data_IF_782096253764
#
_entry.id   IF_782096253764
#
_cell.length_a   1.000
_cell.length_b   1.000
_cell.length_c   1.000
_cell.angle_alpha   90.00
_cell.angle_beta   90.00
_cell.angle_gamma   90.00
#
_symmetry.space_group_name_H-M   'P 1'
#
loop_
_entity.id
_entity.type
_entity.pdbx_description
1 polymer ?
#
# COMPACT_ATOMS: atom_id res chain seq x y z
N UNK A 1 11.41 -22.59 -16.84
CA UNK A 1 12.14 -21.92 -16.14
C UNK A 1 11.84 -22.31 -14.73
N UNK A 2 12.95 -23.19 -14.66
CA UNK A 2 13.33 -23.53 -12.76
C UNK A 2 13.36 -22.96 -12.10
N UNK A 3 11.86 -21.77 -11.10
CA UNK A 3 11.94 -21.05 -9.96
C UNK A 3 12.31 -21.92 -8.84
N UNK A 4 13.92 -21.75 -8.26
CA UNK A 4 14.36 -22.17 -6.75
C UNK A 4 13.55 -20.99 -5.99
N UNK A 5 12.52 -21.61 -5.43
CA UNK A 5 11.68 -20.73 -3.71
C UNK A 5 12.51 -21.28 -2.60
N UNK A 6 12.51 -20.75 -1.59
CA UNK A 6 12.74 -21.10 -0.23
C UNK A 6 11.62 -21.71 0.33
N UNK A 7 12.02 -22.84 0.49
CA UNK A 7 10.49 -23.34 1.74
C UNK A 7 9.41 -22.65 2.70
N UNK A 8 10.75 -22.01 3.48
CA UNK A 8 10.03 -20.98 4.19
C UNK A 8 9.56 -19.70 4.08
N UNK A 9 8.44 -19.90 3.56
CA UNK A 9 8.03 -18.43 3.02
C UNK A 9 6.64 -17.82 4.43
N UNK A 10 6.25 -18.67 5.32
CA UNK A 10 5.86 -18.59 6.45
C UNK A 10 6.47 -17.57 7.15
N UNK A 11 7.72 -17.60 7.73
CA UNK A 11 8.27 -16.85 8.79
C UNK A 11 9.98 -16.87 8.47
N UNK A 12 10.64 -16.76 7.29
CA UNK A 12 11.79 -16.11 6.78
C UNK A 12 11.47 -14.62 7.08
N UNK A 13 12.17 -14.10 7.61
CA UNK A 13 12.29 -12.83 7.99
C UNK A 13 12.69 -11.80 6.84
N UNK A 14 13.84 -12.16 5.66
CA UNK A 14 13.68 -11.74 4.39
C UNK A 14 12.25 -11.55 3.54
N UNK A 15 11.86 -12.68 3.51
CA UNK A 15 10.21 -12.69 3.09
C UNK A 15 9.43 -11.97 3.54
N UNK A 16 9.28 -12.00 4.95
CA UNK A 16 8.14 -11.23 5.64
C UNK A 16 8.66 -9.72 5.15
N UNK A 17 9.86 -9.32 5.68
CA UNK A 17 10.15 -8.10 5.15
C UNK A 17 9.16 -7.65 3.56
N UNK A 18 9.88 -8.59 3.13
CA UNK A 18 9.49 -7.92 1.60
C UNK A 18 8.04 -7.66 0.99
N UNK A 19 7.23 -9.20 1.98
CA UNK A 19 6.07 -8.57 1.97
C UNK A 19 5.52 -7.61 2.63
N UNK A 20 5.88 -7.52 4.11
CA UNK A 20 5.21 -6.27 4.58
C UNK A 20 5.59 -4.56 3.74
N UNK A 21 6.88 -4.89 3.07
CA UNK A 21 7.07 -3.73 2.29
C UNK A 21 6.05 -3.70 0.93
N UNK A 22 5.85 -4.77 0.09
CA UNK A 22 4.76 -4.50 -0.92
C UNK A 22 3.76 -4.10 -0.13
N UNK A 23 3.12 -4.83 0.61
CA UNK A 23 1.86 -3.77 1.52
C UNK A 23 2.09 -2.46 1.94
N UNK A 24 3.22 -2.03 2.22
CA UNK A 24 3.01 -0.53 2.21
C UNK A 24 3.85 0.02 1.34
N UNK A 25 3.65 -0.67 -0.31
CA UNK A 25 4.25 0.27 -1.56
C UNK A 25 2.81 1.02 -1.92
N UNK A 26 2.94 1.91 -3.09
CA UNK A 26 2.00 2.72 -3.92
C UNK A 26 1.28 1.64 -4.55
N UNK A 27 1.49 0.22 -5.15
CA UNK A 27 0.81 -0.70 -5.57
C UNK A 27 -0.36 -1.46 -4.44
N UNK A 28 0.34 -1.56 -3.53
CA UNK A 28 -0.81 -1.99 -2.13
C UNK A 28 -1.43 -1.39 -1.84
N UNK A 29 -0.71 -1.21 -0.23
CA UNK A 29 -2.04 0.04 0.34
C UNK A 29 -1.80 1.45 0.32
N UNK A 30 -0.56 1.51 0.08
CA UNK A 30 -0.05 2.93 0.15
C UNK A 30 0.07 3.67 1.23
N UNK A 31 0.63 2.80 2.18
CA UNK A 31 0.98 2.92 3.41
C UNK A 31 2.94 4.35 3.36
N UNK A 32 2.69 5.54 3.31
CA UNK A 32 3.63 6.61 3.46
C UNK A 32 4.78 6.17 4.35
N UNK A 33 4.32 5.60 5.89
CA UNK A 33 5.59 5.49 6.73
C UNK A 33 6.23 4.02 6.76
N UNK A 34 5.44 2.94 5.88
CA UNK A 34 5.77 1.34 5.88
C UNK A 34 6.68 0.98 4.50
N UNK A 35 8.46 1.86 4.50
CA UNK A 35 8.93 1.93 3.32
C UNK A 35 9.73 0.40 3.56
N UNK A 36 11.13 0.12 2.97
CA UNK A 36 12.28 -0.59 3.87
C UNK A 36 12.70 -0.64 4.75
N UNK A 37 12.84 0.76 5.02
CA UNK A 37 13.53 0.46 6.37
C UNK A 37 12.40 0.23 7.47
N UNK A 38 11.38 0.65 7.55
CA UNK A 38 10.23 0.47 8.36
C UNK A 38 9.98 -0.94 8.42
N UNK A 39 9.54 -1.68 7.04
CA UNK A 39 9.32 -2.83 7.25
C UNK A 39 10.65 -3.95 7.85
N UNK A 40 12.33 -3.26 7.83
CA UNK A 40 13.14 -3.89 8.53
C UNK A 40 12.74 -3.53 10.01
N UNK A 41 12.85 -2.78 10.28
CA UNK A 41 12.73 -2.38 11.80
C UNK A 41 11.44 -3.38 12.43
N UNK A 42 10.61 -3.45 11.79
CA UNK A 42 9.40 -4.46 12.49
C UNK A 42 9.68 -5.88 12.04
N UNK A 43 10.36 -6.49 11.29
CA UNK A 43 10.97 -7.85 10.48
C UNK A 43 12.00 -8.03 11.55
N UNK A 44 13.24 -7.18 11.41
CA UNK A 44 14.55 -8.11 11.65
C UNK A 44 15.10 -6.52 12.51
N UNK A 45 14.80 -6.54 14.08
CA UNK A 45 15.18 -5.52 14.72
C UNK A 45 16.35 -5.81 15.24
N UNK A 46 17.57 -4.93 15.45
CA UNK A 46 18.24 -5.57 16.84
C UNK A 46 18.16 -5.77 18.03
N UNK A 47 16.81 -5.32 18.64
CA UNK A 47 16.39 -5.33 19.89
C UNK A 47 15.08 -4.71 19.92
N UNK A 48 14.20 -5.53 19.95
CA UNK A 48 13.90 -6.54 20.86
C UNK A 48 14.73 -7.78 20.04
N UNK A 49 14.75 -8.86 20.57
CA UNK A 49 15.32 -9.93 20.15
C UNK A 49 14.09 -10.72 19.36
N UNK A 50 12.84 -10.92 19.87
CA UNK A 50 11.82 -11.34 19.22
C UNK A 50 11.31 -9.78 18.59
N UNK A 51 10.92 -9.99 17.13
CA UNK A 51 10.55 -9.00 16.27
C UNK A 51 9.01 -8.65 16.42
N UNK A 52 8.28 -7.63 16.52
CA UNK A 52 7.20 -7.16 16.72
C UNK A 52 6.03 -7.86 15.47
N UNK A 53 6.73 -8.45 14.34
CA UNK A 53 6.34 -8.95 13.33
C UNK A 53 6.75 -10.15 12.87
N UNK A 54 6.05 -11.36 13.02
CA UNK A 54 7.03 -12.59 12.87
C UNK A 54 6.20 -13.35 11.50
N UNK A 55 5.08 -12.62 10.94
CA UNK A 55 4.11 -12.78 9.72
C UNK A 55 3.38 -11.49 9.53
N UNK A 56 3.20 -11.31 8.41
CA UNK A 56 2.21 -10.20 7.79
C UNK A 56 0.51 -9.67 8.94
N UNK A 57 0.34 -11.06 9.16
CA UNK A 57 -0.80 -11.12 9.99
C UNK A 57 -0.92 -9.73 10.91
N UNK A 58 0.09 -10.04 11.86
CA UNK A 58 -0.09 -8.52 13.04
C UNK A 58 0.11 -7.06 13.04
N UNK A 59 0.41 -7.35 11.32
CA UNK A 59 0.45 -5.69 10.73
C UNK A 59 -0.45 -4.36 11.24
N UNK A 60 -1.73 -4.81 11.19
CA UNK A 60 -2.61 -4.03 11.46
C UNK A 60 -3.32 -4.00 12.92
N UNK A 61 -2.70 -4.64 13.89
CA UNK A 61 -2.88 -4.89 15.06
C UNK A 61 -1.28 -4.23 16.49
N UNK A 62 -0.62 -3.84 15.60
CA UNK A 62 0.86 -2.76 16.14
C UNK A 62 0.02 -1.55 17.27
N UNK A 63 1.19 -2.05 18.03
CA UNK A 63 0.96 -1.18 19.25
C UNK A 63 2.17 -0.03 19.49
N UNK A 64 1.99 1.32 19.90
CA UNK A 64 3.25 2.09 20.53
C UNK A 64 4.16 1.15 21.12
N UNK A 65 4.08 0.57 22.26
CA UNK A 65 4.54 -0.01 22.54
C UNK A 65 5.15 -1.15 22.47
N UNK A 66 4.86 -1.34 21.53
CA UNK A 66 5.76 -2.60 20.35
C UNK A 66 7.04 -1.49 19.57
N UNK A 67 6.45 -0.54 18.98
CA UNK A 67 7.45 0.34 18.11
C UNK A 67 8.31 0.89 18.61
N UNK A 68 7.99 1.35 20.12
CA UNK A 68 8.83 2.69 21.01
C UNK A 68 10.28 1.89 20.69
N UNK A 69 10.30 0.86 21.92
CA UNK A 69 11.26 -0.17 21.79
C UNK A 69 12.59 -0.83 20.95
N UNK A 70 12.31 -0.43 20.07
CA UNK A 70 13.07 -0.99 18.42
C UNK A 70 14.09 -0.24 18.29
N UNK A 71 15.22 -0.85 18.04
CA UNK A 71 16.74 -0.47 18.06
C UNK A 71 17.07 -1.17 16.14
N UNK A 72 17.43 -0.43 15.38
CA UNK A 72 18.12 -0.83 14.57
C UNK A 72 19.40 -0.94 14.33
N UNK A 73 20.02 -1.73 13.40
CA UNK A 73 22.01 -1.50 13.41
C UNK A 73 21.75 -0.62 12.03
N UNK A 74 22.39 0.48 12.22
CA UNK A 74 22.79 1.37 11.33
C UNK A 74 23.56 0.85 10.18
N UNK A 75 23.50 1.06 8.87
CA UNK A 75 23.91 0.54 7.81
C UNK A 75 24.60 1.22 6.77
N UNK A 76 25.41 1.39 6.07
CA UNK A 76 26.08 2.12 5.34
C UNK A 76 25.39 2.14 3.95
N UNK A 77 25.16 3.24 3.20
CA UNK A 77 24.28 3.06 2.20
C UNK A 77 24.87 2.53 1.10
N UNK A 78 26.19 2.62 0.57
CA UNK A 78 26.61 2.13 -0.15
C UNK A 78 27.11 0.27 -0.62
N UNK A 79 27.73 0.30 0.81
CA UNK A 79 28.40 -1.26 0.86
C UNK A 79 27.39 -2.29 1.52
N UNK A 80 26.36 -1.76 2.40
CA UNK A 80 25.02 -2.12 3.50
C UNK A 80 25.69 -2.94 4.65
N UNK A 81 27.14 -2.37 4.67
CA UNK A 81 27.79 -3.29 5.69
C UNK A 81 27.39 -2.45 7.19
N UNK A 82 27.19 -3.09 8.44
CA UNK A 82 27.25 -2.81 9.75
C UNK A 82 27.88 -1.49 9.74
N UNK A 83 27.32 -0.13 10.21
CA UNK A 83 28.41 0.70 10.71
C UNK A 83 28.87 0.51 12.26
N UNK A 84 30.15 0.35 12.46
CA UNK A 84 30.70 0.85 13.79
C UNK A 84 31.18 2.09 14.07
N UNK A 85 31.49 2.28 15.32
CA UNK A 85 31.47 3.85 15.88
C UNK A 85 33.08 3.62 16.12
N UNK A 86 34.12 4.89 15.74
CA UNK A 86 34.88 4.76 15.34
C UNK A 86 35.95 4.24 16.43
N UNK A 87 35.37 4.89 17.93
CA UNK A 87 36.19 5.07 18.93
C UNK A 87 35.79 3.81 19.97
N UNK A 88 34.93 3.17 19.57
CA UNK A 88 34.82 2.06 20.74
C UNK A 88 34.36 0.51 19.85
N UNK A 89 34.33 0.39 18.49
CA UNK A 89 33.99 -0.18 17.47
C UNK A 89 32.85 -1.02 17.86
N UNK A 90 31.88 -0.68 18.71
CA UNK A 90 30.87 -1.03 18.31
C UNK A 90 29.81 -0.92 17.96
N UNK A 91 28.62 -1.75 17.94
CA UNK A 91 27.68 -1.67 16.01
C UNK A 91 26.99 0.09 16.32
N UNK A 92 26.94 0.71 15.40
CA UNK A 92 26.32 1.75 15.62
C UNK A 92 24.64 1.63 15.83
N UNK A 93 23.94 1.99 16.66
CA UNK A 93 22.32 1.89 16.78
C UNK A 93 21.58 2.67 16.52
N UNK A 94 20.82 2.66 16.24
CA UNK A 94 19.35 3.86 15.98
C UNK A 94 18.00 3.61 16.69
N UNK A 95 17.27 4.05 16.94
CA UNK A 95 15.94 3.73 17.79
C UNK A 95 14.74 4.96 16.63
N UNK A 96 14.22 4.07 15.36
CA UNK A 96 13.80 5.45 14.76
C UNK A 96 12.06 5.52 15.06
N UNK A 97 11.90 4.53 16.32
CA UNK A 97 10.29 5.10 16.59
C UNK A 97 10.24 5.94 17.84
N UNK A 98 11.70 6.11 18.10
CA UNK A 98 11.48 7.17 19.56
C UNK A 98 12.39 8.66 19.07
N UNK A 99 11.79 9.39 20.28
CA UNK A 99 12.24 10.93 20.39
C UNK A 99 12.80 11.16 21.73
N UNK A 100 13.83 11.07 21.86
CA UNK A 100 14.49 11.79 23.17
C UNK A 100 14.47 13.26 23.49
N UNK A 101 13.23 13.66 24.74
CA UNK A 101 13.52 14.88 25.29
C UNK A 101 14.35 14.82 26.66
N UNK A 102 15.22 15.95 26.92
CA UNK A 102 15.68 16.01 28.16
C UNK A 102 14.98 16.81 28.69
N UNK A 103 14.82 16.77 29.77
CA UNK A 103 13.52 17.49 30.59
C UNK A 103 14.32 17.55 32.14
N UNK A 104 13.37 18.23 32.76
CA UNK A 104 13.94 18.28 33.94
C UNK A 104 13.26 16.96 35.01
N UNK A 105 14.53 16.75 36.56
CA UNK A 105 14.20 15.54 36.93
C UNK A 105 12.30 15.75 37.45
N UNK A 106 12.40 14.56 38.18
CA UNK A 106 11.20 14.33 38.52
C UNK A 106 10.94 14.96 39.76
N UNK A 107 9.46 15.66 39.76
CA UNK A 107 9.43 16.66 40.66
C UNK A 107 9.51 18.18 40.60
N UNK A 108 10.47 18.40 39.57
CA UNK A 108 10.67 19.45 38.99
C UNK A 108 9.80 20.06 37.79
N UNK A 109 9.06 19.22 37.12
CA UNK A 109 8.68 19.42 36.01
C UNK A 109 7.91 20.51 35.82
N UNK A 110 6.92 20.61 36.89
CA UNK A 110 6.09 21.71 37.48
C UNK A 110 5.96 23.28 37.92
N UNK A 111 7.46 22.91 38.67
CA UNK A 111 8.19 23.77 39.38
C UNK A 111 8.53 25.44 38.62
N UNK A 112 8.25 26.20 39.02
CA UNK A 112 8.58 27.56 38.48
C UNK A 112 10.26 28.25 38.23
N UNK A 113 10.14 28.44 37.54
CA UNK A 113 11.82 29.19 36.97
C UNK A 113 12.67 29.62 38.47
N UNK A 114 11.36 30.19 39.28
CA UNK A 114 12.20 30.76 40.75
C UNK A 114 12.74 29.48 41.65
N UNK A 115 12.21 28.39 41.79
CA UNK A 115 12.30 27.04 42.73
C UNK A 115 13.46 26.47 41.78
N UNK A 116 13.42 25.90 40.32
CA UNK A 116 14.54 25.43 39.98
C UNK A 116 15.69 25.88 40.16
N UNK A 117 16.11 27.34 39.85
CA UNK A 117 16.87 28.14 40.17
C UNK A 117 17.98 28.30 41.66
N UNK A 118 16.56 28.11 42.59
CA UNK A 118 16.76 27.90 43.92
C UNK A 118 17.39 26.46 44.22
N UNK A 119 16.75 25.60 43.45
CA UNK A 119 17.33 23.95 44.01
C UNK A 119 18.25 23.95 43.18
N UNK A 120 19.18 24.64 41.83
CA UNK A 120 20.15 24.34 41.34
C UNK A 120 19.75 23.68 40.03
N UNK A 121 18.51 23.01 39.91
CA UNK A 121 18.64 22.51 38.91
C UNK A 121 17.98 22.48 37.61
N UNK A 122 18.76 21.54 36.62
CA UNK A 122 19.18 21.98 35.15
C UNK A 122 17.98 20.63 34.46
N UNK A 123 18.06 20.55 33.04
CA UNK A 123 17.01 19.90 32.59
C UNK A 123 18.51 18.64 32.54
N UNK A 124 18.25 17.51 32.59
CA UNK A 124 19.36 16.41 32.33
C UNK A 124 18.74 15.26 32.48
N UNK A 125 17.24 15.06 32.71
CA UNK A 125 16.67 13.82 32.57
C UNK A 125 16.16 13.93 31.62
N UNK A 126 16.47 12.48 31.03
CA UNK A 126 15.64 11.73 29.22
C UNK A 126 14.74 11.18 29.48
N UNK A 127 13.83 11.71 28.70
CA UNK A 127 12.58 11.15 28.55
C UNK A 127 12.38 10.59 27.22
N UNK A 128 12.01 9.41 26.95
CA UNK A 128 11.66 8.56 25.45
C UNK A 128 10.44 8.85 25.45
N UNK A 129 10.08 9.42 24.12
CA UNK A 129 8.44 9.67 23.38
C UNK A 129 8.55 8.77 22.37
N UNK A 130 6.97 8.75 21.97
CA UNK A 130 7.44 8.33 20.10
C UNK A 130 7.69 9.43 19.50
N UNK A 131 8.06 9.07 18.50
CA UNK A 131 8.54 9.49 17.13
C UNK A 131 7.33 10.22 16.74
N UNK A 132 7.76 11.23 15.33
CA UNK A 132 6.26 11.71 14.74
C UNK A 132 6.11 10.29 13.44
N UNK A 133 7.73 9.50 13.11
CA UNK A 133 7.50 8.28 12.36
C UNK A 133 6.59 7.23 12.79
N UNK A 134 6.63 6.85 14.31
CA UNK A 134 6.09 6.11 15.04
C UNK A 134 4.45 6.60 14.79
N UNK A 135 4.23 7.34 15.29
CA UNK A 135 2.73 7.99 15.08
C UNK A 135 1.90 8.02 13.77
N UNK A 136 2.71 8.45 12.50
CA UNK A 136 2.35 8.51 11.42
C UNK A 136 2.27 6.64 10.89
N UNK A 137 2.93 6.18 11.32
CA UNK A 137 3.11 4.76 10.79
C UNK A 137 1.39 4.00 11.39
N UNK A 138 1.28 3.99 12.83
CA UNK A 138 -0.55 3.61 13.12
C UNK A 138 -1.09 4.21 12.33
N UNK A 139 -1.95 5.68 12.05
CA UNK A 139 -2.34 6.81 11.73
C UNK A 139 -2.74 6.02 10.08
N UNK A 140 -1.53 5.85 9.36
CA UNK A 140 -1.41 5.04 8.00
C UNK A 140 -2.12 4.16 8.54
N UNK A 141 -1.94 3.31 9.33
CA UNK A 141 -2.32 1.64 9.47
C UNK A 141 -3.72 1.60 9.40
N UNK A 142 -4.03 2.85 10.11
CA UNK A 142 -5.93 2.76 10.50
C UNK A 142 -6.26 3.11 9.53
N UNK A 143 -5.84 3.99 8.79
CA UNK A 143 -6.40 4.68 7.09
C UNK A 143 -6.46 3.63 6.33
N UNK A 144 -5.50 2.59 6.18
CA UNK A 144 -5.28 1.76 5.37
C UNK A 144 -6.15 0.38 5.32
N UNK A 145 -6.67 0.48 6.34
CA UNK A 145 -7.78 -0.38 6.50
C UNK A 145 -9.29 -0.66 5.82
N UNK A 146 -9.32 0.61 5.53
CA UNK A 146 -10.69 0.68 4.29
C UNK A 146 -10.13 1.94 3.15
N UNK A 147 -9.15 0.81 2.66
CA UNK A 147 -8.70 1.26 1.20
C UNK A 147 -9.56 0.57 0.55
N UNK A 148 -9.68 0.93 -1.20
CA UNK A 148 -10.36 -0.12 -2.02
C UNK A 148 -9.82 -1.56 -1.69
N UNK A 149 -11.19 -2.11 -1.95
CA UNK A 149 -10.87 -3.66 -1.65
C UNK A 149 -9.75 -4.16 -2.56
N UNK A 150 -10.17 -3.49 -4.11
CA UNK A 150 -8.95 -3.99 -4.91
C UNK A 150 -7.38 -4.12 -4.47
N UNK A 151 -7.44 -2.96 -3.59
CA UNK A 151 -5.58 -2.24 -2.63
C UNK A 151 -5.69 -3.42 -1.74
N UNK A 152 -6.45 -4.62 -1.24
CA UNK A 152 -6.82 -4.75 -0.21
C UNK A 152 -6.12 -6.73 -0.52
N UNK A 153 -6.75 -6.71 -1.87
CA UNK A 153 -6.24 -8.25 -2.37
C UNK A 153 -5.00 -8.02 -3.22
N UNK A 154 -4.53 -7.15 -3.68
CA UNK A 154 -3.10 -6.54 -4.12
C UNK A 154 -2.11 -7.08 -2.94
N UNK A 155 -2.15 -6.29 -1.86
CA UNK A 155 -1.55 -6.75 -0.71
C UNK A 155 -1.26 -7.64 -0.11
N UNK A 156 -2.66 -8.30 -0.10
CA UNK A 156 -2.62 -10.03 -0.01
C UNK A 156 -1.15 -10.64 -0.64
N UNK A 157 -0.26 -10.01 -1.46
CA UNK A 157 0.50 -10.65 -2.23
C UNK A 157 0.27 -12.06 -3.21
N UNK A 158 -0.56 -12.33 -3.55
CA UNK A 158 -1.32 -13.59 -4.33
C UNK A 158 -0.51 -13.72 -5.67
N UNK A 159 -0.06 -14.45 -6.26
CA UNK A 159 0.45 -14.84 -7.08
C UNK A 159 -0.14 -14.19 -8.49
N UNK A 160 0.24 -13.59 -9.13
CA UNK A 160 -0.54 -13.09 -10.38
C UNK A 160 -1.60 -12.51 -10.27
N UNK A 161 -1.50 -12.22 -9.62
CA UNK A 161 -2.92 -11.42 -8.69
C UNK A 161 -2.38 -9.16 -8.77
N UNK A 162 -2.31 -8.85 -9.72
CA UNK A 162 -1.49 -7.58 -10.12
C UNK A 162 -2.87 -6.61 -9.97
N UNK A 163 -2.93 -5.58 -10.25
CA UNK A 163 -4.01 -4.16 -9.69
C UNK A 163 -5.25 -4.77 -10.77
N UNK A 164 -4.67 -5.09 -11.85
CA UNK A 164 -5.76 -5.39 -13.14
C UNK A 164 -6.72 -6.27 -12.34
N UNK A 165 -6.35 -7.45 -12.25
CA UNK A 165 -6.74 -8.48 -11.85
C UNK A 165 -7.44 -8.72 -10.51
N UNK A 166 -6.91 -7.74 -9.86
CA UNK A 166 -7.83 -7.72 -8.53
C UNK A 166 -8.93 -6.49 -8.58
N UNK A 167 -8.37 -5.48 -9.48
CA UNK A 167 -9.96 -4.80 -9.72
C UNK A 167 -10.77 -5.51 -10.20
N UNK A 168 -10.51 -6.30 -11.17
CA UNK A 168 -11.53 -6.84 -11.97
C UNK A 168 -12.36 -8.44 -11.19
N UNK A 169 -11.66 -8.66 -10.23
CA UNK A 169 -11.76 -9.57 -8.84
C UNK A 169 -13.08 -8.96 -8.31
N UNK A 170 -12.30 -7.54 -8.00
CA UNK A 170 -13.01 -6.74 -6.73
C UNK A 170 -14.59 -6.12 -7.40
N UNK A 171 -14.82 -6.11 -8.61
CA UNK A 171 -15.60 -5.68 -9.15
C UNK A 171 -16.55 -6.78 -9.87
N UNK A 172 -16.06 -7.85 -9.64
CA UNK A 172 -16.95 -8.76 -9.99
C UNK A 172 -17.61 -9.40 -8.56
N UNK A 173 -16.89 -9.86 -7.74
CA UNK A 173 -17.57 -10.37 -6.51
C UNK A 173 -17.99 -9.55 -5.26
N UNK A 174 -17.41 -8.61 -5.38
CA UNK A 174 -17.65 -7.27 -4.58
C UNK A 174 -17.10 -7.98 -2.91
N UNK A 175 -16.35 -8.96 -2.96
CA UNK A 175 -15.82 -9.05 -1.45
C UNK A 175 -15.07 -10.31 -1.68
N UNK A 176 -14.12 -10.58 -0.41
CA UNK A 176 -13.19 -11.74 -0.42
C UNK A 176 -14.29 -13.60 -0.17
N UNK A 177 -15.09 -13.14 0.32
CA UNK A 177 -16.12 -14.04 0.79
C UNK A 177 -16.42 -14.49 -0.44
N UNK A 178 -16.91 -13.61 -1.35
CA UNK A 178 -17.64 -14.21 -2.67
C UNK A 178 -16.32 -14.91 -3.63
N UNK A 179 -15.41 -13.98 -3.44
CA UNK A 179 -14.01 -14.83 -4.47
C UNK A 179 -13.85 -15.82 -3.74
N UNK A 180 -13.48 -16.24 -2.65
CA UNK A 180 -13.41 -17.56 -1.60
C UNK A 180 -14.77 -18.85 -2.20
N UNK A 181 -15.74 -18.66 -2.45
CA UNK A 181 -16.58 -19.27 -2.16
C UNK A 181 -17.07 -19.91 -3.92
N UNK A 182 -16.26 -18.97 -5.04
CA UNK A 182 -16.63 -19.25 -5.99
C UNK A 182 -16.05 -20.45 -6.40
N UNK A 183 -15.95 -20.97 -7.89
CA UNK A 183 -15.92 -21.95 -8.11
C UNK A 183 -14.56 -21.66 -9.03
N UNK A 184 -13.86 -22.55 -9.58
CA UNK A 184 -12.66 -21.99 -10.73
C UNK A 184 -12.95 -21.46 -11.67
N UNK A 185 -13.60 -21.97 -12.33
CA UNK A 185 -14.84 -21.82 -13.13
C UNK A 185 -15.52 -20.41 -13.62
N UNK A 186 -15.72 -19.94 -12.62
CA UNK A 186 -16.60 -18.73 -12.35
C UNK A 186 -15.60 -17.77 -11.90
N UNK A 187 -14.02 -17.94 -11.35
CA UNK A 187 -13.39 -17.20 -11.11
C UNK A 187 -12.01 -16.90 -12.31
N UNK A 188 -12.04 -17.82 -13.57
CA UNK A 188 -11.28 -17.93 -14.49
C UNK A 188 -12.33 -16.93 -16.02
N UNK A 189 -14.23 -17.30 -15.63
CA UNK A 189 -14.63 -16.47 -16.44
C UNK A 189 -14.46 -15.20 -16.50
N UNK A 190 -13.97 -14.40 -15.38
CA UNK A 190 -14.02 -13.15 -14.84
C UNK A 190 -12.56 -12.36 -16.04
N UNK A 191 -13.36 -11.02 -16.62
CA UNK A 191 -12.40 -10.35 -18.09
C UNK A 191 -11.12 -9.92 -16.73
N UNK A 192 -9.98 -10.36 -17.74
CA UNK A 192 -8.67 -10.14 -17.15
C UNK A 192 -8.36 -11.33 -16.30
N UNK A 193 -8.83 -12.11 -15.69
CA UNK A 193 -8.71 -13.18 -14.59
C UNK A 193 -7.68 -14.41 -15.54
N UNK A 194 -8.68 -15.52 -16.10
CA UNK A 194 -8.44 -16.53 -16.80
C UNK A 194 -7.80 -17.73 -15.65
N UNK A 195 -7.61 -18.53 -16.42
CA UNK A 195 -7.48 -19.95 -15.83
C UNK A 195 -6.22 -19.72 -14.88
N UNK A 196 -5.12 -19.33 -14.82
CA UNK A 196 -3.44 -19.46 -14.57
C UNK A 196 -3.94 -18.34 -12.80
N UNK A 197 -4.69 -17.20 -13.16
CA UNK A 197 -4.90 -16.45 -11.82
C UNK A 197 -5.82 -17.19 -10.73
N UNK A 198 -7.11 -17.50 -11.53
CA UNK A 198 -8.18 -18.84 -10.68
C UNK A 198 -7.47 -19.94 -9.81
N UNK A 199 -6.10 -20.60 -10.58
CA UNK A 199 -5.29 -21.31 -10.11
C UNK A 199 -4.78 -21.04 -8.80
N UNK A 200 -3.89 -19.76 -9.44
CA UNK A 200 -3.21 -18.87 -8.22
C UNK A 200 -3.76 -18.67 -6.64
N UNK A 201 -5.22 -18.02 -7.00
CA UNK A 201 -6.36 -17.83 -5.72
C UNK A 201 -6.48 -18.81 -5.17
N UNK A 202 -6.84 -20.36 -5.79
CA UNK A 202 -7.70 -21.10 -5.04
C UNK A 202 -6.55 -22.24 -4.18
N UNK A 203 -5.32 -22.11 -5.06
CA UNK A 203 -3.99 -22.44 -4.07
C UNK A 203 -3.21 -21.88 -2.49
N UNK A 204 -3.75 -20.25 -3.05
CA UNK A 204 -3.33 -19.38 -1.91
C UNK A 204 -4.21 -19.86 -0.89
N UNK A 205 -5.63 -19.74 -1.34
CA UNK A 205 -6.34 -20.07 -0.46
C UNK A 205 -6.28 -21.44 0.60
N UNK A 206 -5.78 -22.15 -0.32
CA UNK A 206 -5.81 -23.58 0.45
C UNK A 206 -4.49 -23.75 1.53
N UNK A 207 -3.70 -23.11 1.47
CA UNK A 207 -2.43 -22.34 2.55
C UNK A 207 -3.07 -21.92 3.61
N UNK A 208 -2.85 -22.99 5.06
CA UNK A 208 -3.50 -22.34 6.32
C UNK A 208 -3.01 -20.96 6.86
N UNK A 209 -1.58 -20.77 6.97
CA UNK A 209 -1.41 -19.23 7.10
C UNK A 209 -1.54 -18.21 6.20
N UNK A 210 -1.86 -18.21 4.98
CA UNK A 210 -2.98 -16.87 3.97
C UNK A 210 -3.73 -17.06 4.84
N UNK A 211 -4.81 -18.16 5.64
CA UNK A 211 -6.25 -18.07 5.82
C UNK A 211 -5.86 -17.21 7.35
N UNK A 212 -4.66 -17.43 8.10
CA UNK A 212 -4.74 -17.17 9.26
C UNK A 212 -4.31 -14.95 9.46
N UNK A 213 -3.57 -14.96 7.67
CA UNK A 213 -3.50 -13.51 7.59
C UNK A 213 -4.77 -12.64 7.04
N UNK A 214 -5.98 -13.29 6.33
CA UNK A 214 -7.34 -12.88 6.17
C UNK A 214 -8.05 -12.88 7.35
N UNK A 215 -7.82 -13.74 8.10
CA UNK A 215 -8.52 -13.67 9.52
C UNK A 215 -8.10 -12.70 10.59
N UNK A 216 -6.92 -12.12 10.96
CA UNK A 216 -6.33 -11.73 11.65
C UNK A 216 -6.73 -10.34 11.34
N UNK A 217 -6.39 -9.76 9.73
CA UNK A 217 -6.93 -8.88 9.35
C UNK A 217 -8.37 -7.97 9.74
N UNK A 218 -9.41 -9.22 9.33
CA UNK A 218 -10.68 -9.00 9.06
C UNK A 218 -10.75 -8.64 10.82
N UNK A 219 -10.58 -9.64 11.38
CA UNK A 219 -10.36 -9.20 13.47
C UNK A 219 -9.72 -7.64 13.60
N UNK A 220 -8.87 -7.24 13.09
CA UNK A 220 -8.14 -5.40 13.06
C UNK A 220 -8.76 -5.23 12.73
N UNK A 221 -10.21 -4.46 11.59
CA UNK A 221 -11.16 -3.78 10.94
C UNK A 221 -10.87 -3.55 9.67
N UNK A 222 -9.75 -4.36 8.55
CA UNK A 222 -9.55 -4.45 7.28
C UNK A 222 -11.13 -4.88 6.77
N UNK A 223 -11.53 -3.88 5.74
CA UNK A 223 -12.38 -4.05 4.92
C UNK A 223 -12.09 -4.82 3.62
N UNK A 224 -12.81 -6.69 3.80
CA UNK A 224 -12.49 -6.70 2.34
C UNK A 224 -13.58 -7.17 1.33
N UNK A 225 -14.36 -5.97 1.82
CA UNK A 225 -15.64 -5.54 0.69
C UNK A 225 -16.03 -4.66 0.08
N UNK A 226 -16.12 -4.31 -1.05
CA UNK A 226 -17.11 -3.34 -1.21
C UNK A 226 -18.38 -2.70 -0.73
N UNK A 227 -18.27 -1.72 -0.32
CA UNK A 227 -19.73 -1.29 0.85
C UNK A 227 -20.87 -1.26 -0.21
N UNK A 228 -22.01 -1.92 0.08
CA UNK A 228 -23.11 -1.98 -1.00
C UNK A 228 -23.44 -2.67 -2.51
N UNK A 229 -21.71 -3.18 -2.23
CA UNK A 229 -21.60 -4.37 -3.53
C UNK A 229 -23.00 -5.43 -4.00
N UNK A 230 -23.55 -5.64 -4.90
CA UNK A 230 -24.86 -6.26 -4.96
C UNK A 230 -24.81 -8.18 -5.46
N UNK A 231 -23.28 -7.95 -5.01
CA UNK A 231 -22.97 -9.54 -5.11
C UNK A 231 -22.43 -10.18 -6.44
N UNK A 232 -21.68 -11.15 -6.68
CA UNK A 232 -21.04 -11.73 -8.39
C UNK A 232 -21.81 -11.68 -9.47
N UNK A 233 -21.45 -11.30 -10.05
CA UNK A 233 -21.94 -10.48 -11.50
C UNK A 233 -22.86 -9.87 -11.91
N UNK A 234 -22.89 -9.41 -10.46
CA UNK A 234 -24.20 -8.01 -10.75
C UNK A 234 -23.57 -6.97 -11.28
N UNK A 235 -23.86 -6.39 -12.52
CA UNK A 235 -23.62 -4.53 -12.89
C UNK A 235 -23.55 -3.57 -11.58
N UNK A 236 -22.15 -3.23 -11.14
CA UNK A 236 -22.27 -2.31 -9.93
C UNK A 236 -23.08 -0.76 -10.66
N UNK A 237 -23.65 -0.63 -10.37
CA UNK A 237 -24.67 0.68 -10.96
C UNK A 237 -23.54 1.75 -11.24
N UNK A 238 -23.69 1.53 -13.08
CA UNK A 238 -23.06 1.99 -13.67
C UNK A 238 -23.58 3.41 -13.72
N UNK A 239 -23.00 4.32 -12.71
CA UNK A 239 -23.43 6.10 -12.92
C UNK A 239 -22.17 6.89 -12.53
N UNK A 240 -21.40 6.50 -12.86
CA UNK A 240 -20.09 7.80 -13.34
C UNK A 240 -20.49 8.64 -14.62
N UNK A 241 -19.60 9.96 -14.32
CA UNK A 241 -19.32 10.76 -15.37
C UNK A 241 -18.82 9.69 -17.03
N UNK A 242 -18.14 8.82 -16.71
CA UNK A 242 -17.68 8.41 -17.86
C UNK A 242 -18.00 7.00 -18.28
N UNK A 243 -19.46 6.68 -17.68
CA UNK A 243 -20.26 5.56 -17.64
C UNK A 243 -19.89 4.95 -19.52
N UNK A 244 -20.27 3.78 -19.74
CA UNK A 244 -19.68 3.31 -20.68
C UNK A 244 -18.38 3.79 -21.84
N UNK A 245 -17.48 4.87 -21.19
CA UNK A 245 -16.39 5.27 -21.89
C UNK A 245 -15.39 4.41 -21.72
N UNK A 246 -14.25 4.09 -22.49
CA UNK A 246 -12.85 3.53 -22.10
C UNK A 246 -12.05 4.24 -22.87
N UNK A 247 -10.61 4.94 -21.58
CA UNK A 247 -9.87 5.70 -21.40
C UNK A 247 -8.80 4.78 -21.40
N UNK A 248 -7.73 5.46 -21.73
CA UNK A 248 -6.17 5.13 -21.71
C UNK A 248 -5.69 6.14 -21.24
N UNK A 249 -5.08 6.49 -20.06
CA UNK A 249 -3.98 7.09 -19.60
C UNK A 249 -2.48 7.20 -19.79
N UNK A 250 -1.39 7.68 -20.42
CA UNK A 250 -0.44 7.35 -21.07
C UNK A 250 0.69 8.59 -20.44
N UNK A 251 1.98 8.20 -20.19
CA UNK A 251 3.04 9.46 -20.03
C UNK A 251 2.58 10.03 -18.95
N UNK A 252 3.28 11.27 -17.72
CA UNK A 252 3.46 11.93 -17.18
C UNK A 252 2.04 12.56 -16.82
N UNK A 253 0.88 12.06 -16.25
CA UNK A 253 -0.20 13.47 -15.87
C UNK A 253 0.09 14.03 -15.02
N UNK A 254 0.02 15.16 -14.97
CA UNK A 254 0.17 16.18 -13.65
C UNK A 254 -1.08 15.98 -12.52
N UNK A 255 -0.48 15.82 -10.85
CA UNK A 255 -1.69 15.25 -10.31
C UNK A 255 -2.10 14.02 -10.00
N UNK A 256 -1.51 12.82 -11.34
CA UNK A 256 -1.73 11.38 -10.85
C UNK A 256 -0.23 10.70 -11.29
N UNK A 257 -0.57 9.77 -10.49
CA UNK A 257 0.44 8.94 -10.49
C UNK A 257 -0.33 7.90 -11.96
N UNK A 258 0.54 7.18 -12.38
CA UNK A 258 0.31 6.80 -13.34
C UNK A 258 -1.03 5.25 -12.65
N UNK A 259 -0.98 4.84 -11.65
CA UNK A 259 -2.31 3.99 -11.68
C UNK A 259 -3.06 4.68 -10.65
N UNK A 260 -3.16 6.25 -10.09
CA UNK A 260 -3.96 7.22 -9.71
C UNK A 260 -4.52 7.55 -10.92
N UNK A 261 -4.29 7.61 -12.11
CA UNK A 261 -5.09 8.17 -13.51
C UNK A 261 -5.82 6.74 -13.38
N UNK A 262 -5.51 5.31 -13.58
CA UNK A 262 -6.56 4.87 -13.68
C UNK A 262 -7.28 4.37 -13.25
N UNK A 263 -7.42 4.49 -11.19
CA UNK A 263 -8.16 4.83 -10.38
C UNK A 263 -9.29 5.92 -10.53
N UNK A 264 -8.53 7.30 -11.41
CA UNK A 264 -9.91 8.22 -11.51
C UNK A 264 -10.21 7.30 -12.89
N UNK A 265 -10.26 7.22 -13.61
CA UNK A 265 -10.88 6.57 -14.85
C UNK A 265 -11.82 5.24 -14.43
N UNK A 266 -11.65 4.72 -12.93
CA UNK A 266 -12.69 3.97 -12.81
C UNK A 266 -13.78 4.42 -11.73
N UNK A 267 -13.51 5.26 -10.53
CA UNK A 267 -13.96 5.91 -9.55
C UNK A 267 -15.15 6.89 -10.56
N UNK A 268 -14.70 7.30 -11.83
CA UNK A 268 -15.81 8.27 -12.50
C UNK A 268 -16.42 6.91 -13.34
N UNK A 269 -16.84 6.15 -13.01
CA UNK A 269 -17.47 5.11 -13.87
C UNK A 269 -16.98 4.42 -15.27
N UNK A 270 -15.57 4.95 -15.78
CA UNK A 270 -14.86 4.39 -16.85
C UNK A 270 -14.08 3.04 -16.85
N UNK A 271 -14.01 2.66 -17.84
CA UNK A 271 -12.75 1.75 -18.57
C UNK A 271 -11.40 1.89 -18.37
N UNK A 272 -10.84 1.59 -17.69
CA UNK A 272 -8.83 2.48 -17.85
C UNK A 272 -8.61 1.03 -18.99
N UNK A 273 -7.95 1.70 -19.79
CA UNK A 273 -7.39 0.38 -21.01
C UNK A 273 -5.69 0.51 -20.40
N UNK A 274 -5.39 -0.93 -20.49
CA UNK A 274 -3.92 -0.36 -20.97
C UNK A 274 -2.97 -0.30 -21.97
N UNK A 275 -4.10 -0.44 -23.53
CA UNK A 275 -3.78 -0.14 -24.83
C UNK A 275 -4.60 0.32 -25.44
N UNK A 276 -3.84 0.91 -26.56
CA UNK A 276 -4.92 2.00 -27.55
C UNK A 276 -5.14 0.75 -28.16
N UNK A 277 -6.92 1.05 -29.09
CA UNK A 277 -7.58 0.28 -29.86
C UNK A 277 -8.41 1.27 -30.53
N UNK A 278 -9.45 0.69 -31.69
CA UNK A 278 -10.56 1.69 -31.95
C UNK A 278 -11.70 1.91 -31.33
N UNK A 279 -12.15 1.26 -29.76
CA UNK A 279 -12.67 1.38 -28.64
C UNK A 279 -12.10 1.89 -27.79
N UNK A 280 -11.34 2.34 -27.97
CA UNK A 280 -11.04 3.90 -26.93
C UNK A 280 -11.84 4.80 -26.94
N UNK A 281 -12.26 6.01 -26.33
CA UNK A 281 -12.73 7.09 -26.87
C UNK A 281 -12.14 7.99 -26.74
N UNK A 282 -10.80 8.42 -24.77
CA UNK A 282 -9.91 8.95 -25.12
C UNK A 282 -8.90 8.41 -24.90
N UNK A 283 -7.74 9.30 -25.47
CA UNK A 283 -6.46 9.05 -24.45
C UNK A 283 -5.66 10.45 -24.33
N UNK A 284 -5.49 10.17 -22.75
CA UNK A 284 -5.03 11.35 -21.80
C UNK A 284 -3.58 11.05 -21.81
N UNK A 285 -2.63 11.79 -22.54
CA UNK A 285 -1.42 11.95 -23.16
C UNK A 285 -0.23 13.12 -22.36
N UNK A 286 0.51 12.38 -21.63
CA UNK A 286 1.08 13.68 -20.90
C UNK A 286 2.81 13.55 -21.58
N UNK A 287 3.71 14.40 -21.34
CA UNK A 287 4.98 13.81 -21.65
C UNK A 287 5.38 12.68 -21.12
N UNK A 288 6.24 12.10 -22.34
CA UNK A 288 6.50 10.63 -22.41
C UNK A 288 5.58 9.66 -22.79
N UNK A 289 4.53 9.79 -23.05
CA UNK A 289 3.46 9.24 -23.79
C UNK A 289 3.72 7.83 -24.88
N UNK A 290 4.64 8.47 -25.24
CA UNK A 290 5.64 7.19 -26.93
C UNK A 290 4.54 6.66 -27.34
N UNK A 291 4.47 5.20 -27.66
CA UNK A 291 4.17 4.38 -28.64
C UNK A 291 2.67 4.51 -28.35
N UNK A 292 1.88 5.06 -27.49
CA UNK A 292 0.36 4.96 -27.74
C UNK A 292 -0.23 6.22 -28.13
N UNK A 293 0.66 7.41 -27.75
CA UNK A 293 0.08 8.68 -28.67
C UNK A 293 0.43 8.52 -29.69
N UNK A 294 1.13 7.94 -30.75
CA UNK A 294 1.81 7.92 -31.54
C UNK A 294 0.27 7.06 -32.40
N UNK A 295 -0.13 5.42 -31.65
CA UNK A 295 -0.96 4.93 -32.08
C UNK A 295 -2.55 5.67 -31.99
N UNK A 296 -2.67 6.40 -31.03
CA UNK A 296 -3.62 7.03 -30.75
C UNK A 296 -4.14 8.67 -31.79
N UNK A 297 -3.14 9.13 -32.22
CA UNK A 297 -2.77 9.93 -33.37
C UNK A 297 -3.31 8.70 -35.06
N UNK A 298 -2.60 7.72 -35.39
CA UNK A 298 -2.90 7.15 -36.02
C UNK A 298 -4.63 6.32 -36.26
N UNK A 299 -5.05 6.11 -35.01
CA UNK A 299 -6.66 5.92 -34.92
C UNK A 299 -7.09 7.17 -35.43
N UNK A 300 -6.89 8.15 -35.37
CA UNK A 300 -7.72 9.69 -34.97
C UNK A 300 -8.55 9.51 -34.05
N UNK A 301 -7.96 8.97 -32.63
CA UNK A 301 -8.93 9.11 -31.07
C UNK A 301 -8.85 10.20 -30.53
N UNK A 302 -9.38 10.88 -29.62
CA UNK A 302 -9.82 11.86 -29.08
C UNK A 302 -8.61 11.73 -27.94
N UNK A 303 -7.76 12.73 -28.14
CA UNK A 303 -5.79 13.36 -27.37
C UNK A 303 -6.47 14.36 -26.14
N UNK A 304 -6.33 14.02 -25.12
CA UNK A 304 -6.54 14.89 -24.27
C UNK A 304 -5.48 15.09 -23.39
N UNK A 305 -5.20 16.71 -22.77
CA UNK A 305 -3.39 16.87 -21.54
C UNK A 305 -4.25 16.49 -20.52
N UNK A 306 -3.38 16.76 -19.54
CA UNK A 306 -3.70 16.62 -17.93
C UNK A 306 -4.81 17.43 -17.40
N UNK A 307 -4.39 18.41 -17.59
CA UNK A 307 -6.10 19.27 -17.12
C UNK A 307 -6.94 19.44 -17.87
N UNK A 308 -7.44 18.57 -18.75
CA UNK A 308 -8.72 17.96 -19.66
C UNK A 308 -8.70 16.52 -18.96
N UNK A 309 -7.87 16.04 -18.94
CA UNK A 309 -8.15 14.67 -18.16
C UNK A 309 -8.66 14.68 -16.95
N UNK A 310 -8.66 15.79 -15.88
CA UNK A 310 -9.42 16.37 -14.77
C UNK A 310 -10.86 16.65 -14.97
N UNK A 311 -10.99 17.41 -15.99
CA UNK A 311 -12.19 17.60 -15.96
C UNK A 311 -12.98 16.93 -16.72
N UNK A 312 -12.33 15.70 -17.12
CA UNK A 312 -13.08 14.56 -17.88
C UNK A 312 -13.53 13.33 -16.80
N UNK A 313 -12.71 12.76 -15.49
CA UNK A 313 -12.89 12.60 -14.69
C UNK A 313 -13.83 12.94 -13.89
N UNK A 314 -14.20 13.77 -13.53
CA UNK A 314 -14.51 15.12 -12.99
C UNK A 314 -15.91 15.04 -13.10
N UNK A 315 -16.09 15.75 -14.38
CA UNK A 315 -17.71 16.45 -14.87
C UNK A 315 -17.59 15.80 -16.38
N UNK A 316 -17.01 14.64 -16.68
CA UNK A 316 -17.78 14.10 -17.97
C UNK A 316 -17.08 14.55 -19.04
N UNK A 317 -17.49 13.85 -20.48
CA UNK A 317 -17.02 14.36 -21.39
C UNK A 317 -17.41 15.17 -22.27
N UNK A 318 -18.99 15.85 -21.52
CA UNK A 318 -19.27 16.98 -22.19
C UNK A 318 -18.53 18.34 -21.74
N UNK A 319 -18.23 18.43 -20.48
CA UNK A 319 -17.06 19.40 -19.94
C UNK A 319 -15.97 19.70 -20.84
N UNK A 320 -15.48 19.01 -21.74
CA UNK A 320 -14.68 19.47 -22.71
C UNK A 320 -14.76 20.13 -23.80
N UNK A 321 -15.94 20.26 -24.22
CA UNK A 321 -16.43 20.81 -24.94
C UNK A 321 -17.12 21.94 -24.82
N UNK A 322 -17.11 22.56 -23.73
CA UNK A 322 -17.51 23.90 -22.98
C UNK A 322 -16.32 24.89 -23.27
N UNK A 323 -14.74 24.50 -23.08
CA UNK A 323 -13.34 25.49 -22.81
C UNK A 323 -12.44 26.09 -23.65
#
# INVERSE_FOLDING_TARGET
DIDLRCPNAKTCPAQVRGRVEHIGSRGGLDIEALGEVTAAALTQPSFPEEPPLHTEAGLFTLRMEQLVPIEVIVRDAETGEPKRDEQTGELVRRAPFQRVEVVYPPGFEDASPAERRAAGVKKNHRRVLPSAQAIKLLDELELAKTKDFWRQLVSLNMRHVGPVAARALAQYFGSLDAIRAASREDLAAVEGVGAIIADSLLDWFAVDWHREIVEEWSAAGVRFAIPGHPGPGAAVAEGGVLDGLTVVATGSLEGYSRDGAQEAIIKAGGKAASSVSKKTDFVAAGPGAGSKLTKAEELGLRIIDAAQFKILVEQGPEALDQG
#
